data_IF_729998913599
#
_entry.id   IF_729998913599
#
_cell.length_a   1.000
_cell.length_b   1.000
_cell.length_c   1.000
_cell.angle_alpha   90.00
_cell.angle_beta   90.00
_cell.angle_gamma   90.00
#
_symmetry.space_group_name_H-M   'P 1'
#
loop_
_entity.id
_entity.type
_entity.pdbx_description
1 polymer ?
#
# COMPACT_ATOMS: atom_id res chain seq x y z
N UNK A 1 18.93 -7.82 -12.12
CA UNK A 1 18.73 -7.35 -11.19
C UNK A 1 20.17 -7.50 -10.27
N UNK A 2 20.91 -6.28 -9.82
CA UNK A 2 21.94 -5.95 -9.36
C UNK A 2 21.24 -6.31 -7.96
N UNK A 3 22.27 -7.07 -6.71
CA UNK A 3 21.84 -6.87 -5.45
C UNK A 3 21.09 -5.29 -4.96
N UNK A 4 21.87 -4.42 -5.29
CA UNK A 4 21.41 -3.03 -5.40
C UNK A 4 19.90 -2.93 -5.79
N UNK A 5 19.23 -3.27 -6.85
CA UNK A 5 18.61 -2.78 -7.40
C UNK A 5 17.89 -3.72 -6.97
N UNK A 6 17.87 -4.67 -6.47
CA UNK A 6 16.91 -6.51 -5.79
C UNK A 6 16.11 -4.67 -4.44
N UNK A 7 17.28 -4.62 -3.70
CA UNK A 7 16.82 -3.63 -2.25
C UNK A 7 16.20 -2.65 -2.67
N UNK A 8 16.35 -2.00 -3.74
CA UNK A 8 15.76 -0.55 -3.98
C UNK A 8 14.42 -0.83 -4.09
N UNK A 9 13.80 -2.27 -5.32
CA UNK A 9 12.68 -2.43 -5.63
C UNK A 9 11.77 -3.04 -4.34
N UNK A 10 12.42 -3.70 -3.26
CA UNK A 10 12.07 -4.60 -2.30
C UNK A 10 11.37 -3.18 -1.44
N UNK A 11 12.19 -2.11 -1.24
CA UNK A 11 11.94 -0.40 -0.68
C UNK A 11 10.81 -0.25 -1.67
N UNK A 12 10.77 0.24 -2.39
CA UNK A 12 9.53 0.58 -3.49
C UNK A 12 8.24 0.23 -3.14
N UNK A 13 8.48 -1.05 -3.88
CA UNK A 13 7.01 -2.33 -3.40
C UNK A 13 6.65 -2.37 -1.62
N UNK A 14 7.47 -2.16 -0.69
CA UNK A 14 7.07 -2.13 0.76
C UNK A 14 6.12 -0.58 0.74
N UNK A 15 6.78 0.77 0.23
CA UNK A 15 6.37 1.85 0.51
C UNK A 15 4.29 1.75 -0.53
N UNK A 16 5.18 1.32 -1.91
CA UNK A 16 3.42 0.92 -2.41
C UNK A 16 2.30 0.62 -1.62
N UNK A 17 3.18 -0.34 -1.56
CA UNK A 17 2.26 -1.45 -0.58
C UNK A 17 1.28 -0.77 0.70
N UNK A 18 1.79 0.01 1.44
CA UNK A 18 2.00 0.86 2.27
C UNK A 18 0.82 1.84 2.11
N UNK A 19 0.93 2.68 1.05
CA UNK A 19 -0.06 3.31 0.76
C UNK A 19 -1.39 2.85 -0.11
N UNK A 20 -1.13 1.76 -0.58
CA UNK A 20 -2.22 1.13 -0.47
C UNK A 20 -3.18 0.40 0.51
N UNK A 21 -2.35 -0.01 1.50
CA UNK A 21 -3.14 -0.35 2.83
C UNK A 21 -3.85 0.92 3.58
N UNK A 22 -3.53 1.79 3.37
CA UNK A 22 -4.03 2.86 4.08
C UNK A 22 -5.34 3.38 3.14
N UNK A 23 -5.14 3.51 1.85
CA UNK A 23 -6.55 3.80 0.90
C UNK A 23 -7.40 2.58 1.21
N UNK A 24 -7.36 1.58 1.00
CA UNK A 24 -8.40 0.25 1.28
C UNK A 24 -8.65 0.37 2.93
N UNK A 25 -8.40 0.43 3.34
CA UNK A 25 -8.59 0.94 5.23
C UNK A 25 -9.82 2.09 5.19
N UNK A 26 -9.04 3.05 4.31
CA UNK A 26 -10.16 4.46 4.37
C UNK A 26 -11.40 3.96 3.59
N UNK A 27 -11.03 3.23 2.34
CA UNK A 27 -12.31 2.76 1.37
C UNK A 27 -12.87 2.21 2.26
N UNK A 28 -12.75 1.51 2.83
CA UNK A 28 -13.31 -0.16 3.68
C UNK A 28 -14.40 1.09 4.87
N UNK A 29 -13.61 1.66 5.41
CA UNK A 29 -14.30 2.75 6.58
C UNK A 29 -15.59 3.53 6.58
N UNK A 30 -15.59 3.89 4.64
CA UNK A 30 -16.21 4.48 3.88
C UNK A 30 -17.72 3.66 3.92
N UNK A 31 -17.14 2.13 3.21
CA UNK A 31 -18.07 1.70 2.67
C UNK A 31 -19.17 1.04 3.65
N UNK A 32 -18.29 1.30 4.95
CA UNK A 32 -19.07 0.15 6.08
C UNK A 32 -19.82 1.08 6.89
N UNK A 33 -19.24 2.49 7.79
CA UNK A 33 -19.66 3.07 8.70
C UNK A 33 -20.35 4.41 7.67
N UNK A 34 -20.10 5.12 6.82
CA UNK A 34 -20.52 5.52 6.18
C UNK A 34 -21.30 5.76 4.69
N UNK A 35 -22.12 4.47 4.68
CA UNK A 35 -22.62 4.13 3.18
C UNK A 35 -24.02 3.62 3.56
N UNK A 36 -24.68 4.68 4.56
CA UNK A 36 -26.10 4.86 4.77
C UNK A 36 -26.79 5.57 4.43
#
# INVERSE_FOLDING_TARGET
MTPDQKKNNRRMGLTLASIAVLFFIGFIIRMVWLGH
#
